data_IF_031683226334
#
_entry.id   IF_031683226334
#
_cell.length_a   1.000
_cell.length_b   1.000
_cell.length_c   1.000
_cell.angle_alpha   90.00
_cell.angle_beta   90.00
_cell.angle_gamma   90.00
#
_symmetry.space_group_name_H-M   'P 1'
#
loop_
_entity.id
_entity.type
_entity.pdbx_description
1 polymer ?
#
# COMPACT_ATOMS: atom_id res chain seq x y z
N UNK A 1 23.94 -53.00 -26.44
CA UNK A 1 24.28 -51.41 -25.62
C UNK A 1 23.23 -50.42 -25.83
N UNK A 2 22.47 -50.20 -25.18
CA UNK A 2 21.76 -49.20 -24.88
C UNK A 2 21.88 -47.90 -24.67
N UNK A 3 21.79 -46.75 -24.88
CA UNK A 3 21.83 -45.21 -25.19
C UNK A 3 20.99 -44.74 -24.31
N UNK A 4 20.67 -44.41 -23.10
CA UNK A 4 19.64 -44.11 -22.28
C UNK A 4 19.81 -42.47 -22.53
N UNK A 5 19.13 -41.82 -23.57
CA UNK A 5 19.02 -40.32 -23.44
C UNK A 5 18.36 -39.50 -22.44
N UNK A 6 18.88 -38.96 -21.54
CA UNK A 6 18.22 -38.35 -20.32
C UNK A 6 17.69 -37.07 -20.73
N UNK A 7 16.74 -37.02 -21.33
CA UNK A 7 15.82 -35.71 -21.48
C UNK A 7 16.00 -35.29 -19.81
N UNK A 8 16.80 -34.17 -20.10
CA UNK A 8 16.67 -33.10 -18.85
C UNK A 8 15.51 -32.02 -19.24
N UNK A 9 14.29 -32.56 -18.83
CA UNK A 9 12.75 -31.30 -18.58
C UNK A 9 13.83 -30.09 -17.67
N UNK A 10 14.84 -29.69 -18.16
CA UNK A 10 14.61 -28.02 -17.44
C UNK A 10 13.59 -27.69 -16.84
N UNK A 11 12.22 -27.92 -15.97
CA UNK A 11 11.66 -27.20 -15.26
C UNK A 11 12.05 -26.06 -14.81
N UNK A 12 11.39 -24.98 -15.42
CA UNK A 12 12.26 -23.60 -15.27
C UNK A 12 11.96 -23.26 -13.44
N UNK A 13 12.09 -23.82 -12.60
CA UNK A 13 11.73 -23.38 -11.02
C UNK A 13 12.03 -21.54 -11.09
N UNK A 14 10.55 -21.20 -11.51
CA UNK A 14 10.47 -19.12 -11.18
C UNK A 14 10.51 -19.28 -9.92
N UNK A 15 11.95 -19.40 -9.50
CA UNK A 15 11.86 -18.96 -8.51
C UNK A 15 11.44 -17.27 -7.70
N UNK A 16 10.73 -16.93 -6.27
CA UNK A 16 10.45 -16.03 -6.62
C UNK A 16 11.36 -14.93 -5.96
N UNK A 17 11.09 -13.85 -6.22
CA UNK A 17 12.40 -12.19 -5.97
C UNK A 17 10.88 -11.76 -4.78
N UNK A 18 11.74 -11.68 -3.54
CA UNK A 18 11.52 -11.18 -2.36
C UNK A 18 11.81 -9.76 -2.19
N UNK A 19 10.96 -8.39 -1.86
CA UNK A 19 11.29 -7.56 -1.96
C UNK A 19 10.63 -6.73 -0.45
N UNK A 20 11.31 -6.49 0.43
CA UNK A 20 10.66 -6.14 1.59
C UNK A 20 11.08 -4.79 2.20
N UNK A 21 10.82 -3.70 3.51
CA UNK A 21 10.83 -2.72 3.59
C UNK A 21 10.31 -3.31 5.32
N UNK A 22 11.25 -2.53 6.59
CA UNK A 22 11.01 -2.26 8.30
C UNK A 22 10.10 -1.25 7.72
N UNK A 23 9.43 -0.94 9.33
CA UNK A 23 8.61 0.18 9.73
C UNK A 23 9.80 1.18 9.63
N UNK A 24 9.31 2.22 9.04
CA UNK A 24 9.96 3.61 8.61
C UNK A 24 10.57 3.48 7.71
N UNK A 25 10.84 2.32 6.41
CA UNK A 25 11.67 1.66 5.78
C UNK A 25 11.00 2.36 4.43
N UNK A 26 11.84 2.54 3.18
CA UNK A 26 10.88 2.51 1.80
C UNK A 26 12.12 1.94 0.99
N UNK A 27 12.11 1.90 -0.12
CA UNK A 27 12.52 1.06 -1.10
C UNK A 27 12.39 1.11 -2.43
N UNK A 28 12.92 1.35 -3.43
CA UNK A 28 12.59 1.41 -4.98
C UNK A 28 13.47 -0.02 -5.44
N UNK A 29 13.25 -0.96 -6.13
CA UNK A 29 13.75 -1.93 -6.77
C UNK A 29 13.03 -2.18 -8.06
N UNK A 30 13.89 -2.43 -9.06
CA UNK A 30 13.54 -2.68 -10.54
C UNK A 30 13.19 -4.37 -10.32
N UNK A 31 12.40 -5.08 -11.22
CA UNK A 31 11.56 -6.15 -11.20
C UNK A 31 12.33 -6.48 -12.36
N UNK A 32 12.59 -8.00 -12.72
CA UNK A 32 12.69 -8.67 -14.15
C UNK A 32 12.38 -8.37 -15.15
N UNK A 33 11.38 -7.52 -15.32
CA UNK A 33 10.67 -7.44 -16.66
C UNK A 33 10.35 -5.83 -17.38
N UNK A 34 11.90 -5.39 -15.69
CA UNK A 34 12.09 -3.78 -15.97
C UNK A 34 11.13 -3.16 -15.46
N UNK A 35 10.10 -3.35 -14.76
CA UNK A 35 9.13 -2.88 -14.23
C UNK A 35 9.55 -2.32 -12.99
N UNK A 36 9.13 -1.33 -12.41
CA UNK A 36 9.58 -0.58 -11.02
C UNK A 36 8.85 -1.13 -10.01
N UNK A 37 9.14 -1.76 -8.36
CA UNK A 37 8.49 -1.25 -7.57
C UNK A 37 8.83 -0.18 -6.47
N UNK A 38 8.31 0.70 -5.76
CA UNK A 38 8.58 1.06 -4.61
C UNK A 38 7.54 0.82 -3.88
N UNK A 39 8.25 -0.01 -2.66
CA UNK A 39 8.08 -0.27 -1.37
C UNK A 39 7.91 1.01 -0.57
N UNK A 40 6.20 1.37 0.46
CA UNK A 40 6.58 2.19 0.94
C UNK A 40 6.69 1.53 2.62
N UNK A 41 6.36 2.18 4.38
CA UNK A 41 6.69 1.55 5.06
C UNK A 41 6.22 -0.07 5.33
N UNK A 42 6.96 -0.56 6.48
CA UNK A 42 6.19 -2.44 6.56
C UNK A 42 5.46 -2.92 5.31
N UNK A 43 6.38 -2.85 4.20
CA UNK A 43 5.71 -3.74 2.87
C UNK A 43 6.67 -5.12 2.73
N UNK A 44 5.84 -5.81 2.07
CA UNK A 44 6.46 -7.56 1.79
C UNK A 44 6.03 -7.38 0.61
N UNK A 45 6.87 -8.08 -1.08
CA UNK A 45 6.26 -7.98 -2.27
C UNK A 45 6.79 -9.29 -2.70
N UNK A 46 6.31 -10.33 -2.87
CA UNK A 46 6.96 -11.45 -3.88
C UNK A 46 6.76 -11.47 -5.55
N UNK A 47 7.73 -11.65 -6.09
CA UNK A 47 7.62 -11.64 -7.64
C UNK A 47 7.64 -12.54 -8.26
N UNK A 48 6.93 -13.28 -8.83
CA UNK A 48 6.96 -14.65 -10.07
C UNK A 48 6.54 -14.73 -10.94
N UNK A 49 8.13 -15.09 -11.75
CA UNK A 49 7.41 -14.23 -13.59
C UNK A 49 7.75 -15.54 -14.41
N UNK A 50 6.76 -16.10 -14.98
CA UNK A 50 6.26 -17.46 -15.91
C UNK A 50 6.46 -16.80 -17.16
N UNK A 51 6.68 -17.86 -18.59
CA UNK A 51 6.03 -17.55 -19.85
C UNK A 51 4.71 -16.81 -19.77
N UNK A 52 4.04 -16.95 -19.24
CA UNK A 52 2.17 -16.85 -19.67
C UNK A 52 2.00 -15.09 -18.45
N UNK A 53 2.75 -15.05 -17.02
CA UNK A 53 2.69 -13.89 -16.21
C UNK A 53 3.21 -13.38 -15.60
N UNK A 54 2.76 -12.30 -14.87
CA UNK A 54 4.00 -11.80 -14.52
C UNK A 54 3.41 -11.95 -13.02
N UNK A 55 3.02 -12.36 -12.12
CA UNK A 55 2.68 -12.31 -11.13
C UNK A 55 3.45 -11.90 -9.53
N UNK A 56 2.65 -10.83 -8.77
CA UNK A 56 3.72 -9.99 -7.88
C UNK A 56 1.94 -10.46 -6.57
N UNK A 57 2.75 -11.20 -5.61
CA UNK A 57 2.07 -11.23 -4.37
C UNK A 57 2.28 -10.02 -3.27
N UNK A 58 1.29 -9.13 -3.03
CA UNK A 58 1.58 -8.05 -1.92
C UNK A 58 0.97 -8.54 -0.61
N UNK A 59 2.23 -9.35 0.15
CA UNK A 59 1.54 -9.57 1.50
C UNK A 59 1.44 -8.99 2.60
N UNK A 60 1.51 -7.96 2.72
CA UNK A 60 1.32 -6.84 3.12
C UNK A 60 2.06 -5.04 3.34
N UNK A 61 1.14 -4.46 4.23
CA UNK A 61 2.04 -2.82 3.29
C UNK A 61 1.77 -2.29 2.14
N UNK A 62 2.33 -1.51 1.56
CA UNK A 62 1.68 -0.67 0.17
C UNK A 62 2.94 -0.44 -0.65
N UNK A 63 2.39 -0.72 -1.45
CA UNK A 63 3.89 -0.54 -3.14
C UNK A 63 3.03 0.41 -4.30
N UNK A 64 3.70 0.90 -4.69
CA UNK A 64 3.21 1.79 -6.25
C UNK A 64 4.33 1.04 -6.62
N UNK A 65 3.75 0.48 -8.13
CA UNK A 65 3.92 -0.01 -9.32
C UNK A 65 3.95 0.61 -10.61
N UNK A 66 5.06 0.93 -11.29
CA UNK A 66 5.45 1.22 -12.36
C UNK A 66 5.89 -0.10 -13.51
N UNK A 67 4.91 -0.49 -14.30
CA UNK A 67 4.67 -1.54 -14.91
C UNK A 67 4.86 -1.79 -16.86
N UNK A 68 6.24 -2.14 -16.67
CA UNK A 68 6.44 -2.21 -18.05
C UNK A 68 5.35 -2.90 -18.87
N UNK A 69 4.95 -2.16 -20.41
CA UNK A 69 4.10 -2.50 -21.43
C UNK A 69 4.44 -4.25 -22.03
N UNK A 70 3.82 -5.02 -21.98
CA UNK A 70 3.94 -6.26 -22.02
C UNK A 70 2.10 -6.89 -21.75
N UNK A 71 1.63 -6.74 -23.39
CA UNK A 71 0.23 -7.01 -23.52
C UNK A 71 0.16 -8.82 -23.61
N UNK A 72 1.38 -9.58 -23.75
CA UNK A 72 1.38 -11.11 -23.79
C UNK A 72 1.30 -11.63 -22.40
N UNK A 73 1.67 -11.00 -21.46
CA UNK A 73 1.54 -11.78 -20.20
C UNK A 73 1.31 -10.39 -19.02
N UNK A 74 -0.07 -10.44 -19.18
CA UNK A 74 -0.72 -9.88 -17.66
C UNK A 74 0.57 -9.61 -16.63
N UNK A 75 0.41 -8.73 -15.96
CA UNK A 75 0.87 -8.06 -14.61
C UNK A 75 -0.43 -7.90 -13.60
N UNK A 76 -0.07 -9.02 -12.78
CA UNK A 76 -1.11 -9.37 -11.57
C UNK A 76 -0.41 -9.24 -10.26
N UNK A 77 -0.86 -8.31 -9.48
CA UNK A 77 -0.88 -7.79 -8.16
C UNK A 77 -1.78 -8.48 -7.42
N UNK A 78 -1.07 -9.27 -6.58
CA UNK A 78 -2.54 -10.24 -6.00
C UNK A 78 -2.22 -9.81 -4.34
N UNK A 79 -3.62 -9.56 -3.72
CA UNK A 79 -3.55 -9.48 -2.43
C UNK A 79 -4.21 -10.84 -1.42
N UNK A 80 -4.39 -10.99 -0.31
CA UNK A 80 -5.96 -11.45 0.41
C UNK A 80 -6.97 -11.42 0.04
N UNK A 81 -7.56 -10.35 -0.97
CA UNK A 81 -8.97 -9.55 -0.97
C UNK A 81 -9.10 -9.53 -2.48
N UNK A 82 -8.04 -9.84 -3.39
CA UNK A 82 -8.13 -9.75 -4.43
C UNK A 82 -7.14 -9.30 -5.71
N UNK A 83 -7.03 -9.28 -6.92
CA UNK A 83 -6.47 -9.45 -8.02
C UNK A 83 -6.15 -7.46 -8.58
N UNK A 84 -5.03 -7.44 -9.15
CA UNK A 84 -5.37 -5.82 -9.76
C UNK A 84 -4.48 -7.10 -11.34
N UNK A 85 -5.12 -6.38 -12.44
CA UNK A 85 -4.29 -7.33 -13.44
C UNK A 85 -3.96 -5.64 -14.26
N UNK A 86 -3.22 -5.33 -14.80
CA UNK A 86 -2.51 -4.35 -15.98
C UNK A 86 -1.74 -5.18 -16.46
N UNK A 87 -2.02 -4.35 -17.99
CA UNK A 87 -0.65 -4.04 -19.29
C UNK A 87 0.36 -3.22 -19.27
N UNK A 88 0.58 -2.49 -18.70
CA UNK A 88 1.37 -1.17 -18.90
C UNK A 88 0.69 -0.01 -17.94
N UNK A 89 0.83 0.66 -17.02
CA UNK A 89 0.19 1.24 -16.12
C UNK A 89 0.92 1.47 -14.84
N UNK A 90 0.64 2.25 -14.26
CA UNK A 90 1.45 3.00 -12.86
C UNK A 90 0.04 3.54 -11.83
N UNK A 91 0.03 2.09 -10.62
CA UNK A 91 -0.93 2.48 -9.47
C UNK A 91 -0.45 1.92 -8.28
N UNK A 92 -1.41 2.57 -7.36
CA UNK A 92 -0.48 2.00 -5.66
C UNK A 92 -1.55 0.71 -6.00
N UNK A 93 -1.47 -0.07 -4.83
CA UNK A 93 -1.94 -1.09 -3.82
C UNK A 93 -0.98 -1.16 -2.53
N UNK A 94 -2.60 -1.24 -1.29
CA UNK A 94 -2.16 -0.80 -0.50
C UNK A 94 -3.19 -2.17 0.38
N UNK A 95 -2.31 -3.20 1.11
CA UNK A 95 -3.04 -3.59 2.15
C UNK A 95 -3.24 -3.66 3.33
N UNK A 96 -4.58 -2.85 4.18
CA UNK A 96 -4.69 -3.10 5.66
C UNK A 96 -4.92 -3.95 5.98
N UNK A 97 -4.68 -5.10 5.84
CA UNK A 97 -5.20 -6.49 6.30
C UNK A 97 -7.05 -6.33 6.85
N UNK A 98 -7.44 -5.37 6.93
CA UNK A 98 -9.45 -5.38 6.82
C UNK A 98 -9.84 -5.14 5.15
N UNK A 99 -8.83 -4.38 4.53
CA UNK A 99 -8.90 -4.11 3.18
C UNK A 99 -8.11 -3.61 2.33
N UNK A 100 -7.97 -4.27 0.93
CA UNK A 100 -7.07 -3.64 -0.10
C UNK A 100 -7.89 -2.86 -0.86
N UNK A 101 -6.95 -1.29 -0.75
CA UNK A 101 -7.00 -0.38 -1.37
C UNK A 101 -5.82 -0.17 -2.99
N UNK A 102 -6.49 0.23 -3.85
CA UNK A 102 -5.90 0.42 -5.81
C UNK A 102 -6.26 1.58 -6.03
N UNK A 103 -5.42 2.72 -6.38
CA UNK A 103 -5.05 3.67 -6.81
C UNK A 103 -4.93 3.84 -8.27
N UNK A 104 -5.04 3.72 -8.89
CA UNK A 104 -4.73 4.20 -10.39
C UNK A 104 -4.29 5.23 -10.66
N UNK A 105 -2.94 5.48 -11.02
CA UNK A 105 -2.13 7.27 -11.41
C UNK A 105 -2.29 7.30 -13.02
N UNK A 106 -2.01 6.24 -13.91
CA UNK A 106 -1.72 5.91 -15.30
C UNK A 106 -2.16 4.66 -16.04
N UNK A 107 -2.77 5.11 -16.90
CA UNK A 107 -3.63 3.71 -18.08
C UNK A 107 -5.06 3.08 -17.56
N UNK A 108 -4.68 1.53 -17.58
CA UNK A 108 -5.83 1.01 -17.05
C UNK A 108 -5.71 -0.09 -16.63
N UNK A 109 -6.62 -0.37 -15.38
CA UNK A 109 -5.77 -1.49 -14.37
C UNK A 109 -7.61 -2.72 -14.59
N UNK A 110 -7.89 -3.67 -14.39
CA UNK A 110 -9.32 -4.38 -13.69
C UNK A 110 -8.40 -4.87 -12.29
N UNK A 111 -9.77 -4.58 -11.60
CA UNK A 111 -9.58 -5.20 -9.84
C UNK A 111 -10.40 -5.64 -10.07
N UNK A 112 -10.14 -7.65 -9.79
CA UNK A 112 -10.98 -8.65 -9.28
C UNK A 112 -10.99 -8.96 -7.99
N UNK A 113 -12.38 -8.58 -7.48
CA UNK A 113 -12.38 -9.07 -5.82
C UNK A 113 -12.38 -10.55 -6.03
N UNK A 114 -11.79 -10.84 -4.58
CA UNK A 114 -11.52 -12.57 -4.55
C UNK A 114 -12.86 -13.51 -3.79
N UNK A 115 -13.76 -12.98 -3.23
CA UNK A 115 -15.18 -12.93 -2.74
C UNK A 115 -16.28 -13.37 -4.40
N UNK A 116 -16.93 -14.40 -4.50
CA UNK A 116 -17.91 -14.61 -5.16
C UNK A 116 -18.78 -13.86 -5.28
N UNK A 117 -19.16 -13.60 -6.56
CA UNK A 117 -20.67 -13.04 -7.03
C UNK A 117 -20.24 -11.40 -6.76
N UNK A 118 -18.93 -10.64 -6.85
CA UNK A 118 -18.38 -9.46 -6.94
C UNK A 118 -18.20 -8.95 -8.13
N UNK A 119 -18.57 -8.08 -8.08
CA UNK A 119 -18.39 -7.35 -10.08
C UNK A 119 -16.84 -7.07 -9.73
N UNK A 120 -16.43 -7.33 -11.32
CA UNK A 120 -15.20 -6.25 -11.03
C UNK A 120 -14.78 -5.14 -11.48
N UNK A 121 -13.79 -4.16 -11.11
CA UNK A 121 -13.88 -2.90 -11.43
C UNK A 121 -12.75 -2.48 -12.66
N UNK A 122 -13.51 -2.02 -13.41
CA UNK A 122 -12.40 -1.21 -14.25
C UNK A 122 -12.24 0.17 -14.41
N UNK A 123 -10.95 0.41 -13.70
CA UNK A 123 -10.20 1.83 -13.09
C UNK A 123 -10.16 2.69 -14.50
N UNK A 124 -10.30 4.00 -14.09
CA UNK A 124 -9.37 5.21 -15.05
C UNK A 124 -8.81 5.85 -14.25
N UNK A 125 -7.71 6.77 -14.84
CA UNK A 125 -6.83 7.30 -13.77
C UNK A 125 -7.50 8.26 -13.13
N UNK A 126 -6.94 8.26 -11.85
CA UNK A 126 -7.89 9.40 -10.89
C UNK A 126 -8.29 8.26 -9.60
N UNK A 127 -9.08 7.23 -10.07
CA UNK A 127 -9.91 6.26 -9.55
C UNK A 127 -9.12 5.60 -8.10
N UNK A 128 -9.54 5.28 -6.89
CA UNK A 128 -9.22 4.50 -5.95
C UNK A 128 -10.59 3.60 -5.72
N UNK A 129 -10.36 2.33 -6.35
CA UNK A 129 -11.34 1.34 -5.39
C UNK A 129 -10.66 0.43 -3.64
N UNK A 130 -11.89 0.49 -2.90
CA UNK A 130 -11.28 -0.16 -1.80
C UNK A 130 -12.43 -1.43 -1.39
N UNK A 131 -11.70 -1.97 -1.13
CA UNK A 131 -12.47 -3.65 -1.38
C UNK A 131 -12.45 -4.16 0.47
N UNK A 132 -12.94 -3.98 1.21
CA UNK A 132 -13.21 -4.88 2.87
C UNK A 132 -13.04 -6.29 2.93
N UNK A 133 -13.32 -6.82 3.88
CA UNK A 133 -13.23 -8.09 3.95
C UNK A 133 -14.48 -8.85 3.98
N UNK A 134 -15.78 -7.85 4.32
CA UNK A 134 -16.90 -8.28 4.30
C UNK A 134 -17.29 -8.24 2.58
N UNK A 135 -16.72 -7.54 1.58
CA UNK A 135 -16.63 -7.65 0.08
C UNK A 135 -17.50 -6.33 -0.44
N UNK A 136 -17.12 -5.89 0.61
CA UNK A 136 -18.20 -4.11 0.59
C UNK A 136 -17.27 -3.59 -0.70
N UNK A 137 -17.13 -2.89 -1.62
CA UNK A 137 -16.14 -2.32 -2.33
C UNK A 137 -16.98 -0.66 -2.75
N UNK A 138 -15.90 0.24 -2.66
CA UNK A 138 -16.66 1.36 -2.72
C UNK A 138 -15.35 1.90 -3.73
N UNK A 139 -16.13 3.06 -4.27
CA UNK A 139 -15.21 3.68 -5.54
C UNK A 139 -14.70 5.31 -5.35
N UNK A 140 -14.05 5.92 -4.91
CA UNK A 140 -13.49 7.75 -4.62
C UNK A 140 -12.43 7.74 -5.43
N UNK A 141 -12.22 8.99 -5.20
CA UNK A 141 -11.43 10.02 -5.96
C UNK A 141 -10.57 10.95 -5.02
N UNK A 142 -9.62 10.13 -4.59
CA UNK A 142 -8.82 10.40 -3.82
C UNK A 142 -7.42 11.67 -4.57
N UNK A 143 -7.06 12.81 -3.18
CA UNK A 143 -5.90 13.38 -4.26
C UNK A 143 -4.54 12.81 -4.63
N UNK A 144 -4.62 13.11 -5.76
CA UNK A 144 -3.05 12.31 -6.03
C UNK A 144 -1.24 12.38 -5.38
N UNK A 145 -1.77 13.72 -5.22
CA UNK A 145 -0.86 14.09 -4.38
C UNK A 145 -0.37 13.35 -2.96
N UNK A 146 -2.14 13.53 -2.64
CA UNK A 146 -1.76 13.07 -1.07
C UNK A 146 -1.03 11.52 -0.89
N UNK A 147 -1.57 10.84 -2.25
CA UNK A 147 -1.68 9.34 -2.43
C UNK A 147 -0.31 8.83 -2.61
N UNK A 148 0.50 10.18 -2.98
CA UNK A 148 2.05 9.78 -3.13
C UNK A 148 3.19 10.35 -2.86
N UNK A 149 2.51 11.47 -1.59
CA UNK A 149 3.78 11.82 -1.15
C UNK A 149 4.54 11.07 -0.19
N UNK A 150 4.44 10.08 -0.10
CA UNK A 150 5.20 8.95 1.29
C UNK A 150 6.36 8.61 -0.06
N UNK A 151 6.24 9.08 -1.23
CA UNK A 151 7.86 9.01 -2.13
C UNK A 151 8.66 9.50 -1.68
N UNK A 152 8.31 10.62 -1.35
CA UNK A 152 9.08 11.93 -0.92
C UNK A 152 9.58 12.34 0.02
N UNK A 153 9.15 11.03 1.53
CA UNK A 153 9.05 11.19 2.66
C UNK A 153 7.63 12.16 3.31
N UNK A 154 6.65 12.58 2.45
CA UNK A 154 5.97 13.21 3.21
C UNK A 154 4.69 12.18 3.25
N UNK A 155 4.03 13.21 4.40
CA UNK A 155 2.48 12.70 4.54
C UNK A 155 1.67 14.30 4.50
N UNK A 156 0.58 13.85 3.51
CA UNK A 156 -0.17 15.34 3.10
C UNK A 156 -1.72 14.62 3.49
N UNK A 157 -2.82 14.96 4.57
CA UNK A 157 -3.49 14.94 4.69
C UNK A 157 -4.40 16.40 5.08
N UNK A 158 -5.53 15.88 4.54
CA UNK A 158 -6.60 16.73 3.62
C UNK A 158 -7.98 16.64 4.99
N UNK A 159 -8.27 17.39 5.96
CA UNK A 159 -9.32 17.51 6.21
C UNK A 159 -10.16 15.55 6.74
N UNK A 160 -8.89 15.39 7.49
CA UNK A 160 -8.64 13.74 8.42
C UNK A 160 -9.13 14.38 9.83
N UNK A 161 -9.70 12.95 10.01
CA UNK A 161 -10.06 13.03 11.67
C UNK A 161 -8.71 12.85 12.62
N UNK A 162 -8.39 13.18 13.71
CA UNK A 162 -7.19 13.44 14.95
C UNK A 162 -6.87 11.97 14.55
N UNK A 163 -8.10 10.55 15.12
CA UNK A 163 -7.62 8.78 14.95
C UNK A 163 -7.45 8.59 13.29
N UNK A 164 -7.41 9.23 12.28
CA UNK A 164 -7.27 8.66 10.95
C UNK A 164 -5.98 8.84 10.99
N UNK A 165 -5.63 10.21 10.94
CA UNK A 165 -4.39 10.88 11.04
C UNK A 165 -3.01 10.36 11.73
N UNK A 166 -3.12 9.78 13.20
CA UNK A 166 -2.95 9.25 13.97
C UNK A 166 -2.45 7.88 13.06
N UNK A 167 -3.54 7.03 12.68
CA UNK A 167 -3.33 5.97 11.80
C UNK A 167 -2.75 5.87 10.70
N UNK A 168 -2.06 6.68 10.17
CA UNK A 168 -1.42 6.94 9.00
C UNK A 168 0.03 7.65 9.69
N UNK A 169 0.22 8.47 10.23
CA UNK A 169 1.41 8.60 10.96
C UNK A 169 2.58 7.39 11.76
N UNK A 170 1.52 6.39 12.00
CA UNK A 170 1.80 5.55 13.50
C UNK A 170 2.14 4.40 12.53
N UNK A 171 2.45 4.32 10.80
CA UNK A 171 2.99 3.43 10.14
C UNK A 171 4.24 3.59 10.18
N UNK A 172 4.89 4.64 10.65
CA UNK A 172 6.09 4.94 10.24
C UNK A 172 6.89 5.01 11.27
N UNK A 173 6.18 5.10 12.06
CA UNK A 173 7.15 5.32 13.91
C UNK A 173 6.87 4.39 14.40
N UNK A 174 7.73 3.92 15.05
CA UNK A 174 8.60 2.62 15.76
C UNK A 174 7.39 3.18 17.22
N UNK A 175 7.57 4.37 17.97
CA UNK A 175 6.88 4.72 18.98
C UNK A 175 5.49 5.14 18.41
N UNK A 176 4.03 4.55 18.99
CA UNK A 176 3.08 4.52 18.39
C UNK A 176 2.67 6.52 19.25
N UNK A 177 1.65 6.90 18.34
CA UNK A 177 0.81 8.05 19.37
C UNK A 177 -0.27 7.20 19.48
N UNK A 178 -0.65 7.15 20.43
CA UNK A 178 -2.31 6.94 20.91
C UNK A 178 -3.47 7.75 21.55
N UNK A 179 -4.32 7.85 21.09
CA UNK A 179 -5.72 9.27 21.74
C UNK A 179 -6.39 8.70 22.37
N UNK A 180 -6.53 9.37 23.68
CA UNK A 180 -7.97 9.04 24.72
C UNK A 180 -8.53 9.60 23.79
N UNK A 181 -9.97 8.58 24.34
CA UNK A 181 -11.30 8.15 23.73
C UNK A 181 -12.30 9.42 24.09
N UNK A 182 -11.48 10.45 24.22
CA UNK A 182 -12.79 12.11 24.69
C UNK A 182 -13.77 12.27 23.37
N UNK A 183 -14.97 13.09 23.45
CA UNK A 183 -15.39 13.67 22.22
C UNK A 183 -14.91 14.86 21.50
N UNK A 184 -13.80 15.26 22.52
CA UNK A 184 -12.84 16.99 21.79
C UNK A 184 -11.93 16.13 20.44
N UNK A 185 -11.43 14.91 20.98
CA UNK A 185 -10.98 14.31 19.96
C UNK A 185 -11.50 13.33 18.77
N UNK A 186 -12.67 13.32 18.76
CA UNK A 186 -13.49 12.41 17.86
C UNK A 186 -13.74 13.75 16.46
N UNK A 187 -14.18 14.89 17.03
CA UNK A 187 -14.23 15.71 16.29
C UNK A 187 -12.99 16.77 15.72
N UNK A 188 -11.59 16.43 16.26
CA UNK A 188 -10.44 17.16 16.06
C UNK A 188 -10.00 16.65 14.30
N UNK A 189 -10.03 17.40 13.22
CA UNK A 189 -9.84 17.89 12.04
C UNK A 189 -8.31 18.04 11.55
N UNK A 190 -7.64 17.23 11.02
CA UNK A 190 -6.54 17.73 10.99
C UNK A 190 -6.14 17.86 9.59
N UNK A 191 -5.41 18.42 8.58
CA UNK A 191 -5.02 19.07 7.50
C UNK A 191 -3.54 19.59 8.13
N UNK A 192 -2.62 19.42 6.75
CA UNK A 192 -1.32 19.75 6.51
C UNK A 192 -0.46 18.61 5.82
N UNK A 193 0.78 18.84 5.66
CA UNK A 193 1.87 18.31 5.72
C UNK A 193 2.85 17.97 6.52
N UNK A 194 2.87 16.35 6.66
CA UNK A 194 4.45 16.70 7.61
C UNK A 194 5.22 15.59 6.93
N UNK A 195 6.38 15.28 7.52
CA UNK A 195 7.28 14.51 7.13
C UNK A 195 7.27 13.05 8.60
N UNK A 196 7.23 11.84 7.62
CA UNK A 196 6.69 10.47 7.63
C UNK A 196 8.05 10.13 8.84
N UNK A 197 8.79 10.70 9.13
CA UNK A 197 10.12 10.80 9.86
C UNK A 197 9.88 10.95 11.40
N UNK A 198 8.99 12.01 11.06
CA UNK A 198 8.98 13.71 12.66
C UNK A 198 7.83 12.78 13.11
N UNK A 199 7.63 11.72 13.61
CA UNK A 199 6.59 11.36 14.94
C UNK A 199 5.98 12.20 16.08
N UNK A 200 7.14 12.27 16.90
CA UNK A 200 6.96 13.53 18.14
C UNK A 200 6.26 15.01 17.45
N UNK A 201 7.20 15.15 16.51
CA UNK A 201 7.02 15.99 15.88
C UNK A 201 5.25 16.77 15.86
N UNK A 202 4.82 15.64 15.15
CA UNK A 202 3.75 15.67 14.55
C UNK A 202 2.17 15.21 15.61
N UNK A 203 3.05 14.34 16.78
CA UNK A 203 2.02 14.39 18.02
C UNK A 203 2.27 15.65 19.01
N UNK A 204 3.45 16.72 19.07
CA UNK A 204 2.95 17.94 19.64
C UNK A 204 2.12 18.66 18.81
N UNK A 205 2.42 18.90 17.31
CA UNK A 205 1.33 19.64 16.54
C UNK A 205 0.03 19.26 16.81
N UNK A 206 -0.62 17.84 16.56
CA UNK A 206 -1.68 17.14 16.66
C UNK A 206 -2.18 17.70 18.30
N UNK A 207 -1.20 17.39 19.23
CA UNK A 207 -1.75 18.25 20.43
C UNK A 207 -2.41 19.52 20.77
N UNK A 208 -1.63 20.29 20.20
CA UNK A 208 -1.95 21.80 19.70
C UNK A 208 -3.23 22.36 19.41
N UNK A 209 -3.56 21.82 18.09
CA UNK A 209 -4.51 21.83 16.95
C UNK A 209 -5.60 21.15 17.60
N UNK A 210 -5.84 19.97 18.28
CA UNK A 210 -7.13 19.38 19.23
C UNK A 210 -7.25 19.95 20.49
N UNK A 211 -6.43 20.94 21.50
CA UNK A 211 -5.86 21.44 22.35
C UNK A 211 -5.83 20.67 23.54
N UNK A 212 -5.23 19.38 22.94
CA UNK A 212 -5.18 18.30 23.85
C UNK A 212 -3.51 18.31 24.92
N UNK A 213 -3.20 17.99 25.41
CA UNK A 213 -1.89 17.52 25.97
C UNK A 213 -1.47 15.82 25.67
N UNK A 214 0.03 16.04 25.40
CA UNK A 214 1.09 15.06 24.99
C UNK A 214 1.39 14.73 26.63
N UNK A 215 1.35 13.38 26.70
CA UNK A 215 2.11 12.97 27.50
C UNK A 215 3.05 12.33 26.79
N UNK A 216 4.51 12.15 26.91
CA UNK A 216 5.43 10.99 26.62
C UNK A 216 5.22 10.10 27.76
N UNK A 217 5.71 8.46 27.39
CA UNK A 217 5.45 7.89 27.70
C UNK A 217 6.89 7.00 27.40
N UNK A 218 7.85 5.99 27.79
CA UNK A 218 8.65 5.13 27.02
C UNK A 218 8.21 4.47 25.82
N UNK A 219 7.14 3.56 25.59
CA UNK A 219 6.57 2.99 24.65
C UNK A 219 5.77 3.68 23.50
N UNK A 220 5.01 4.88 24.20
CA UNK A 220 4.06 5.61 23.08
C UNK A 220 4.53 7.19 23.61
N UNK A 221 3.36 8.10 22.45
CA UNK A 221 3.03 9.44 22.70
C UNK A 221 1.54 9.01 23.04
N UNK A 222 0.83 9.90 24.18
CA UNK A 222 -0.20 9.90 24.63
C UNK A 222 -0.86 11.26 24.83
N UNK A 223 -1.72 11.46 23.67
CA UNK A 223 -2.55 12.37 23.70
C UNK A 223 -3.94 12.28 24.30
N UNK A 224 -4.01 13.77 25.33
CA UNK A 224 -5.07 13.33 26.34
C UNK A 224 -6.26 14.43 26.49
N UNK A 225 -7.17 15.02 26.84
CA UNK A 225 -7.76 16.21 27.20
C UNK A 225 -6.89 16.91 27.94
#
# INVERSE_FOLDING_TARGET
MAAMLLLFLAHPFSNSQIFETAVGGQRIASLPDTSRVTLNTDSRVAARFTANERLITLDRGEALFEVSRDPNRPFIVQTHLGKVTALGTKFIVRDRGSSMEVTLLEGKVLVDPDKDGQTSFIMTPGQRVRIGTAGTALVDKPSLEAVTAWRSGGLVLQDMSAAAAVGEMNRYGQKPITLDRSADVAECRVSGVFRVADTERFAHILARICGLRLEQRDDRYLLIP
#
